data_IF_747040515582
#
_entry.id   IF_747040515582
#
_cell.length_a   1.000
_cell.length_b   1.000
_cell.length_c   1.000
_cell.angle_alpha   90.00
_cell.angle_beta   90.00
_cell.angle_gamma   90.00
#
_symmetry.space_group_name_H-M   'P 1'
#
loop_
_entity.id
_entity.type
_entity.pdbx_description
1 polymer ?
#
# COMPACT_ATOMS: atom_id res chain seq x y z
N UNK A 1 18.86 -8.07 -33.18
CA UNK A 1 17.74 -8.54 -32.06
C UNK A 1 17.86 -9.75 -31.57
N UNK A 2 18.39 -11.38 -32.62
CA UNK A 2 19.03 -12.47 -31.42
C UNK A 2 19.93 -12.18 -30.24
N UNK A 3 21.02 -11.41 -30.67
CA UNK A 3 21.94 -10.91 -29.84
C UNK A 3 21.97 -9.53 -28.06
N UNK A 4 20.52 -9.12 -28.56
CA UNK A 4 20.03 -8.25 -27.42
C UNK A 4 19.45 -8.85 -26.40
N UNK A 5 18.19 -9.75 -26.90
CA UNK A 5 17.78 -10.76 -26.14
C UNK A 5 18.47 -11.64 -25.68
N UNK A 6 19.48 -12.11 -25.78
CA UNK A 6 20.64 -13.18 -24.96
C UNK A 6 21.19 -12.44 -23.89
N UNK A 7 21.59 -10.96 -24.29
CA UNK A 7 22.19 -10.11 -22.83
C UNK A 7 20.91 -9.62 -21.96
N UNK A 8 19.83 -9.51 -22.53
CA UNK A 8 19.00 -9.08 -21.22
C UNK A 8 18.29 -10.35 -20.76
N UNK A 9 18.63 -11.64 -21.46
CA UNK A 9 18.26 -13.06 -20.65
C UNK A 9 19.48 -13.39 -20.02
N UNK A 10 21.07 -12.86 -19.66
CA UNK A 10 22.05 -13.26 -19.52
C UNK A 10 22.07 -12.37 -17.91
N UNK A 11 21.15 -11.12 -18.11
CA UNK A 11 21.16 -10.30 -16.93
C UNK A 11 20.08 -10.56 -16.07
N UNK A 12 18.59 -11.20 -16.73
CA UNK A 12 17.87 -11.75 -16.25
C UNK A 12 18.30 -13.54 -15.79
N UNK A 13 18.96 -13.87 -15.89
CA UNK A 13 19.26 -15.15 -15.53
C UNK A 13 20.13 -15.35 -14.17
N UNK A 14 21.47 -14.24 -14.08
CA UNK A 14 21.78 -13.86 -13.11
C UNK A 14 20.69 -13.30 -12.10
N UNK A 15 19.87 -12.64 -11.90
CA UNK A 15 18.74 -12.29 -11.42
C UNK A 15 17.89 -12.94 -10.72
N UNK A 16 17.29 -13.71 -11.67
CA UNK A 16 16.87 -14.83 -11.65
C UNK A 16 17.48 -16.12 -10.69
N UNK A 17 18.56 -15.88 -10.63
CA UNK A 17 20.14 -17.05 -9.85
C UNK A 17 19.44 -16.30 -7.98
N UNK A 18 19.56 -15.34 -8.49
CA UNK A 18 19.34 -14.68 -6.73
C UNK A 18 17.97 -14.68 -6.34
N UNK A 19 16.52 -14.61 -7.06
CA UNK A 19 15.54 -14.45 -6.80
C UNK A 19 15.18 -16.21 -6.68
N UNK A 20 15.73 -17.23 -7.34
CA UNK A 20 15.52 -18.92 -7.53
C UNK A 20 16.55 -19.01 -5.26
N UNK A 21 17.26 -18.66 -5.07
CA UNK A 21 18.09 -18.52 -4.45
C UNK A 21 17.44 -18.20 -3.04
N UNK A 22 16.78 -17.20 -2.72
CA UNK A 22 15.56 -16.36 -2.03
C UNK A 22 14.33 -17.27 -1.96
N UNK A 23 13.85 -17.48 -3.15
CA UNK A 23 12.01 -18.62 -3.15
C UNK A 23 13.01 -20.21 -2.76
N UNK A 24 13.67 -20.46 -2.69
CA UNK A 24 13.84 -21.57 -2.07
C UNK A 24 14.03 -21.28 -0.48
N UNK A 25 14.01 -20.48 -0.20
CA UNK A 25 13.97 -20.18 1.40
C UNK A 25 12.60 -20.96 1.79
N UNK A 26 12.30 -22.03 1.81
CA UNK A 26 11.39 -22.69 2.86
C UNK A 26 11.14 -22.38 4.00
N UNK A 27 10.39 -21.97 4.81
CA UNK A 27 10.05 -21.48 6.43
C UNK A 27 11.38 -21.91 6.94
N UNK A 28 12.29 -20.73 7.15
CA UNK A 28 13.18 -20.43 7.95
C UNK A 28 12.09 -20.38 9.19
N UNK A 29 12.66 -21.55 10.34
CA UNK A 29 12.06 -21.18 11.74
C UNK A 29 13.62 -20.76 12.18
N UNK A 30 13.72 -19.24 12.37
CA UNK A 30 14.57 -18.20 13.31
C UNK A 30 14.08 -19.14 15.03
N UNK A 31 14.63 -19.78 15.65
CA UNK A 31 14.74 -19.97 16.98
C UNK A 31 15.62 -18.93 17.66
N UNK A 32 15.32 -17.71 17.80
CA UNK A 32 15.81 -16.81 18.61
C UNK A 32 16.03 -17.34 20.01
N UNK A 33 16.26 -17.85 21.05
CA UNK A 33 16.55 -18.29 22.23
C UNK A 33 16.82 -17.06 23.29
N UNK A 34 15.64 -16.98 23.84
CA UNK A 34 15.77 -16.18 25.32
C UNK A 34 14.89 -15.79 26.40
N UNK A 35 13.97 -17.02 26.81
CA UNK A 35 13.20 -16.66 27.90
C UNK A 35 11.58 -17.37 27.76
N UNK A 36 11.42 -18.40 27.45
CA UNK A 36 10.56 -18.81 27.43
C UNK A 36 8.79 -18.73 27.71
N UNK A 37 9.04 -17.42 28.80
CA UNK A 37 7.52 -17.25 29.60
C UNK A 37 7.20 -15.59 28.58
N UNK A 38 8.39 -15.12 27.84
CA UNK A 38 8.02 -13.94 27.50
C UNK A 38 8.19 -13.89 25.52
N UNK A 39 8.51 -14.86 25.05
CA UNK A 39 8.74 -15.04 23.62
C UNK A 39 7.00 -14.54 22.92
N UNK A 40 7.19 -13.45 21.99
CA UNK A 40 6.16 -13.03 21.07
C UNK A 40 6.42 -14.59 19.99
N UNK A 41 4.78 -14.94 19.48
CA UNK A 41 5.35 -16.54 18.98
C UNK A 41 4.20 -16.28 17.52
N UNK A 42 4.33 -15.34 16.68
CA UNK A 42 3.09 -15.46 15.41
C UNK A 42 3.70 -16.05 14.28
N UNK A 43 2.18 -16.62 13.85
CA UNK A 43 2.33 -17.42 12.61
C UNK A 43 1.08 -16.40 11.93
N UNK A 44 1.74 -16.26 10.25
CA UNK A 44 1.48 -15.30 9.39
C UNK A 44 0.90 -16.15 8.59
N UNK A 45 -0.34 -16.47 8.10
CA UNK A 45 -0.99 -16.67 6.58
C UNK A 45 -1.66 -15.56 5.80
N UNK A 46 -0.56 -15.84 4.50
CA UNK A 46 -0.40 -14.77 3.72
C UNK A 46 -0.85 -15.26 2.27
N UNK A 47 -1.98 -14.61 0.99
CA UNK A 47 -1.50 -14.86 -0.08
C UNK A 47 -0.32 -14.37 -0.64
N UNK A 48 0.45 -15.41 -1.44
CA UNK A 48 1.75 -15.50 -2.43
C UNK A 48 1.79 -13.90 -2.59
N UNK A 49 2.97 -12.96 -2.33
CA UNK A 49 3.11 -11.88 -2.66
C UNK A 49 2.73 -10.36 -1.85
N UNK A 50 2.24 -10.68 -0.64
CA UNK A 50 1.62 -9.74 0.07
C UNK A 50 2.67 -9.18 0.86
N UNK A 51 3.91 -8.51 -0.12
CA UNK A 51 5.19 -8.46 1.28
C UNK A 51 4.96 -7.21 2.14
N UNK A 52 4.08 -6.08 1.61
CA UNK A 52 4.04 -4.98 2.78
C UNK A 52 3.40 -5.24 4.13
N UNK A 53 2.17 -6.11 3.77
CA UNK A 53 1.59 -6.95 4.84
C UNK A 53 1.54 -7.89 5.67
N UNK A 54 2.79 -8.68 5.03
CA UNK A 54 3.11 -9.78 5.21
C UNK A 54 4.45 -9.69 5.64
N UNK A 55 5.05 -10.02 5.04
CA UNK A 55 6.96 -10.29 4.34
C UNK A 55 7.82 -8.75 5.74
N UNK A 56 7.06 -7.70 5.03
CA UNK A 56 7.67 -6.38 5.86
C UNK A 56 8.05 -6.43 7.16
N UNK A 57 6.43 -6.15 7.91
CA UNK A 57 6.45 -5.89 9.19
C UNK A 57 7.30 -7.60 9.84
N UNK A 58 6.57 -8.93 9.70
CA UNK A 58 6.91 -9.46 10.26
C UNK A 58 7.80 -10.37 10.27
N UNK A 59 9.04 -9.68 9.48
CA UNK A 59 10.06 -10.63 8.93
C UNK A 59 11.20 -9.97 10.17
N UNK A 60 10.98 -9.02 10.32
CA UNK A 60 11.84 -7.66 11.30
C UNK A 60 11.71 -8.23 12.33
N UNK A 61 10.15 -8.11 12.88
CA UNK A 61 9.64 -8.39 13.93
C UNK A 61 10.40 -10.20 14.21
N UNK A 62 10.16 -10.98 13.79
CA UNK A 62 11.16 -12.61 13.71
C UNK A 62 12.56 -12.77 14.50
N UNK A 63 13.18 -11.25 13.50
CA UNK A 63 15.04 -11.11 13.77
C UNK A 63 15.09 -10.74 15.46
N UNK A 64 14.19 -9.46 15.52
CA UNK A 64 14.25 -8.90 16.75
C UNK A 64 14.01 -9.77 18.12
N UNK A 65 12.85 -9.95 18.33
CA UNK A 65 12.05 -10.10 19.72
C UNK A 65 11.12 -11.61 19.49
N UNK A 66 10.77 -12.28 18.49
CA UNK A 66 9.98 -13.38 18.68
C UNK A 66 10.36 -14.36 17.96
N UNK A 67 9.77 -15.69 17.58
CA UNK A 67 8.94 -16.77 16.74
C UNK A 67 8.36 -16.26 15.56
N UNK A 68 8.89 -15.94 14.15
CA UNK A 68 7.52 -15.30 13.08
C UNK A 68 7.74 -16.65 12.10
N UNK A 69 6.37 -17.23 12.09
CA UNK A 69 6.30 -17.78 10.80
C UNK A 69 5.39 -17.51 10.08
N UNK A 70 6.01 -17.49 8.36
CA UNK A 70 5.40 -16.73 7.55
C UNK A 70 4.98 -17.92 6.26
N UNK A 71 3.53 -18.50 6.90
CA UNK A 71 2.64 -19.17 5.62
C UNK A 71 2.35 -18.49 4.20
N UNK A 72 3.23 -19.23 2.83
CA UNK A 72 2.27 -18.53 1.97
C UNK A 72 1.09 -19.15 1.30
N UNK A 73 -0.08 -19.05 1.34
CA UNK A 73 -1.33 -19.29 0.64
C UNK A 73 -1.73 -19.13 -0.82
N UNK A 74 -1.87 -19.72 -1.52
CA UNK A 74 -1.70 -20.96 -2.17
C UNK A 74 -0.79 -22.07 -2.07
N UNK A 75 0.73 -21.23 -2.11
CA UNK A 75 1.49 -22.42 -2.94
C UNK A 75 1.85 -23.33 -2.08
N UNK A 76 1.44 -23.24 -0.48
CA UNK A 76 1.86 -24.49 0.18
C UNK A 76 0.55 -25.41 0.05
N UNK A 77 -0.38 -25.37 -0.60
CA UNK A 77 -1.32 -26.14 -0.29
C UNK A 77 -1.99 -26.59 1.58
N UNK A 78 -1.15 -26.07 2.08
CA UNK A 78 -1.30 -26.51 3.52
C UNK A 78 -1.11 -24.94 4.59
N UNK A 79 -1.94 -24.44 5.40
CA UNK A 79 -1.86 -23.85 6.07
C UNK A 79 -1.20 -24.07 7.34
N UNK A 80 0.20 -23.67 8.03
CA UNK A 80 0.64 -23.86 8.93
C UNK A 80 0.88 -23.11 9.90
N UNK A 81 0.79 -23.59 11.00
CA UNK A 81 0.69 -22.09 12.22
C UNK A 81 1.46 -22.81 13.30
N UNK A 82 2.20 -22.43 13.75
CA UNK A 82 3.10 -22.56 14.50
C UNK A 82 2.04 -22.91 15.90
N UNK A 83 2.81 -24.33 16.34
CA UNK A 83 2.11 -24.70 18.07
C UNK A 83 2.58 -23.70 18.43
N UNK A 84 1.44 -23.35 19.65
CA UNK A 84 1.54 -22.14 20.92
C UNK A 84 1.92 -20.99 20.24
N UNK A 85 1.62 -20.61 19.27
CA UNK A 85 1.74 -19.10 18.74
C UNK A 85 0.31 -17.88 19.40
N UNK A 86 1.12 -17.35 19.58
CA UNK A 86 -0.32 -16.44 20.53
C UNK A 86 -1.03 -15.52 19.55
N UNK A 87 -0.59 -15.39 18.20
CA UNK A 87 -1.51 -14.55 17.01
C UNK A 87 -1.13 -15.82 15.92
N UNK A 88 -2.13 -15.38 15.52
CA UNK A 88 -2.45 -15.81 13.52
C UNK A 88 -2.62 -14.42 12.84
N UNK A 89 -1.96 -14.28 11.94
CA UNK A 89 -2.35 -12.78 11.34
C UNK A 89 -3.30 -13.13 9.70
N UNK A 90 -3.78 -12.54 9.41
CA UNK A 90 -3.84 -13.03 8.12
C UNK A 90 -4.06 -11.57 7.14
N UNK A 91 -2.98 -11.68 6.11
CA UNK A 91 -3.55 -10.28 5.49
C UNK A 91 -4.46 -11.04 4.34
N UNK A 92 -5.49 -10.16 4.42
CA UNK A 92 -6.01 -9.99 2.62
C UNK A 92 -6.86 -11.24 2.42
N UNK A 93 -6.13 -12.51 2.98
CA UNK A 93 -6.91 -13.84 3.05
C UNK A 93 -8.53 -13.49 3.30
N UNK A 94 -9.37 -13.05 2.23
CA UNK A 94 -11.00 -13.67 2.22
C UNK A 94 -11.40 -14.79 1.61
N UNK A 95 -11.63 -15.91 1.91
CA UNK A 95 -10.93 -17.23 1.41
C UNK A 95 -12.09 -18.30 2.24
N UNK A 96 -13.63 -18.40 1.72
CA UNK A 96 -14.42 -19.18 2.45
C UNK A 96 -14.00 -20.63 3.49
N UNK A 97 -13.03 -21.48 2.62
CA UNK A 97 -12.08 -22.18 3.29
C UNK A 97 -11.36 -22.43 3.96
N UNK A 98 -10.39 -21.16 3.66
CA UNK A 98 -9.72 -20.76 4.17
C UNK A 98 -9.57 -20.42 6.03
N UNK A 99 -10.45 -19.65 5.90
CA UNK A 99 -11.07 -18.72 7.48
C UNK A 99 -11.27 -19.33 8.56
N UNK A 100 -12.50 -20.68 8.47
CA UNK A 100 -12.71 -22.17 9.08
C UNK A 100 -11.87 -22.39 9.60
N UNK A 101 -10.22 -22.94 8.68
CA UNK A 101 -9.40 -23.85 9.59
C UNK A 101 -8.71 -23.06 10.06
N UNK A 102 -8.31 -21.40 9.94
CA UNK A 102 -7.41 -20.59 10.62
C UNK A 102 -8.18 -20.62 12.07
N UNK A 103 -9.51 -20.74 11.95
CA UNK A 103 -10.31 -20.36 13.29
C UNK A 103 -10.33 -22.15 14.16
N UNK A 104 -10.27 -22.81 13.90
CA UNK A 104 -10.24 -24.01 14.26
C UNK A 104 -8.72 -24.21 14.90
N UNK A 105 -7.49 -23.62 14.01
CA UNK A 105 -6.58 -23.73 14.17
C UNK A 105 -5.89 -22.56 15.65
N UNK A 106 -6.64 -21.63 15.89
CA UNK A 106 -6.73 -20.59 16.92
C UNK A 106 -7.41 -21.10 18.11
N UNK A 107 -8.17 -21.45 17.92
CA UNK A 107 -9.25 -22.42 19.26
C UNK A 107 -7.93 -23.22 19.75
N UNK A 108 -7.65 -24.35 18.83
CA UNK A 108 -6.73 -25.62 19.40
C UNK A 108 -5.56 -24.98 19.95
N UNK A 109 -4.81 -24.29 19.82
CA UNK A 109 -3.34 -23.42 20.19
C UNK A 109 -3.89 -22.10 20.94
N UNK A 110 -4.69 -21.95 21.02
CA UNK A 110 -5.74 -20.91 21.90
C UNK A 110 -4.65 -19.12 21.52
N UNK A 111 -5.03 -18.92 20.39
CA UNK A 111 -4.24 -18.19 19.63
C UNK A 111 -5.46 -17.07 19.27
N UNK A 112 -5.27 -15.48 19.05
CA UNK A 112 -5.70 -14.59 18.79
C UNK A 112 -5.59 -14.39 17.09
N UNK A 113 -6.87 -14.15 16.32
CA UNK A 113 -7.06 -13.75 14.80
C UNK A 113 -6.92 -12.14 15.09
N UNK A 114 -5.61 -12.30 14.08
CA UNK A 114 -5.78 -10.13 13.46
C UNK A 114 -5.82 -10.78 12.57
N UNK A 115 -7.32 -9.69 11.70
CA UNK A 115 -7.51 -9.59 10.19
C UNK A 115 -6.39 -8.09 9.96
N UNK A 116 -5.82 -8.45 8.56
CA UNK A 116 -5.02 -7.12 8.43
C UNK A 116 -5.65 -6.88 6.76
N UNK A 117 -6.45 -5.44 6.68
CA UNK A 117 -6.61 -5.33 5.60
C UNK A 117 -6.22 -4.01 5.17
N UNK A 118 -5.54 -3.72 3.74
CA UNK A 118 -5.39 -2.40 3.08
C UNK A 118 -6.31 -1.88 2.16
N UNK A 119 -7.29 -2.37 1.68
CA UNK A 119 -8.32 -2.02 0.40
C UNK A 119 -9.37 -1.95 0.94
N UNK A 120 -10.67 -1.17 0.05
CA UNK A 120 -11.72 -1.25 0.18
C UNK A 120 -12.20 -1.46 -0.93
N UNK A 121 -12.52 -3.13 -0.39
CA UNK A 121 -13.39 -4.26 -1.21
C UNK A 121 -14.75 -4.15 -1.66
N UNK A 122 -15.10 -3.09 -0.84
CA UNK A 122 -16.87 -2.69 -0.73
C UNK A 122 -16.77 -1.73 -2.28
N UNK A 123 -15.91 -1.06 -2.17
CA UNK A 123 -16.25 0.13 -3.46
C UNK A 123 -15.05 0.13 -4.51
N UNK A 124 -15.00 -1.25 -5.05
CA UNK A 124 -14.01 -0.84 -6.07
C UNK A 124 -14.56 -0.42 -7.49
N UNK A 125 -13.52 0.20 -8.24
CA UNK A 125 -14.13 0.94 -9.42
C UNK A 125 -14.31 0.23 -10.33
N UNK A 126 -14.96 0.66 -10.76
CA UNK A 126 -15.97 -0.56 -12.28
C UNK A 126 -15.49 -0.43 -13.45
N UNK A 127 -14.01 0.20 -13.51
CA UNK A 127 -13.34 0.22 -14.96
C UNK A 127 -12.23 -0.41 -14.07
N UNK A 128 -12.00 -0.94 -13.47
CA UNK A 128 -10.93 -1.96 -12.69
C UNK A 128 -11.56 -3.30 -12.81
N UNK A 129 -10.39 -4.27 -13.35
CA UNK A 129 -10.49 -5.41 -13.86
C UNK A 129 -10.76 -6.62 -12.96
N UNK A 130 -10.87 -6.31 -11.30
CA UNK A 130 -11.07 -7.02 -10.83
C UNK A 130 -12.37 -6.31 -10.10
N UNK A 131 -13.05 -5.87 -10.54
CA UNK A 131 -14.15 -5.15 -9.83
C UNK A 131 -15.50 -6.13 -9.73
N UNK A 132 -15.18 -6.65 -10.70
CA UNK A 132 -16.19 -8.47 -10.69
C UNK A 132 -16.32 -8.97 -9.26
N UNK A 133 -14.87 -9.17 -9.02
CA UNK A 133 -15.03 -10.07 -7.78
C UNK A 133 -15.55 -9.17 -7.00
N UNK A 134 -15.85 -8.03 -6.38
CA UNK A 134 -16.88 -7.37 -5.08
C UNK A 134 -17.74 -6.51 -5.78
N UNK A 135 -18.22 -6.58 -7.18
CA UNK A 135 -19.48 -6.42 -7.56
C UNK A 135 -20.95 -6.39 -6.86
N UNK A 136 -21.36 -5.86 -5.99
CA UNK A 136 -22.74 -5.97 -5.49
C UNK A 136 -24.08 -6.62 -6.50
N UNK A 137 -24.11 -6.50 -7.93
CA UNK A 137 -25.22 -7.06 -8.48
C UNK A 137 -24.76 -8.29 -9.21
N UNK A 138 -23.63 -8.90 -8.45
CA UNK A 138 -23.30 -9.83 -8.65
C UNK A 138 -23.24 -11.44 -7.97
N UNK A 139 -24.07 -12.62 -7.50
CA UNK A 139 -24.22 -13.27 -6.51
C UNK A 139 -21.91 -13.58 -6.06
N UNK A 140 -21.29 -13.51 -6.93
CA UNK A 140 -20.12 -13.92 -6.75
C UNK A 140 -19.40 -12.69 -5.53
N UNK A 141 -20.09 -11.61 -6.15
CA UNK A 141 -19.43 -10.05 -5.60
C UNK A 141 -20.02 -10.22 -4.24
N UNK A 142 -21.60 -10.43 -4.00
CA UNK A 142 -22.23 -10.47 -3.02
C UNK A 142 -21.79 -11.43 -2.02
N UNK A 143 -21.47 -12.56 -2.31
CA UNK A 143 -20.66 -13.70 -1.78
C UNK A 143 -19.23 -13.04 -0.99
N UNK A 144 -18.61 -12.68 -1.66
CA UNK A 144 -17.79 -12.24 -1.32
C UNK A 144 -17.33 -11.16 -0.31
N UNK A 145 -18.12 -10.28 -0.39
CA UNK A 145 -18.44 -9.04 0.66
C UNK A 145 -18.98 -10.03 2.06
N UNK A 146 -20.00 -10.97 1.47
CA UNK A 146 -20.30 -11.47 2.97
C UNK A 146 -19.28 -12.19 3.64
N UNK A 147 -18.33 -12.51 3.25
CA UNK A 147 -17.41 -13.74 3.42
C UNK A 147 -16.35 -12.67 4.19
N UNK A 148 -16.00 -11.38 3.56
CA UNK A 148 -15.46 -10.53 3.90
C UNK A 148 -15.90 -9.68 5.67
N UNK A 149 -16.92 -8.98 5.54
CA UNK A 149 -17.80 -8.54 6.73
C UNK A 149 -17.66 -10.21 7.53
N UNK A 150 -17.84 -11.31 7.22
CA UNK A 150 -18.09 -12.61 8.31
C UNK A 150 -16.41 -12.54 8.57
N UNK A 151 -15.21 -12.13 8.43
CA UNK A 151 -13.69 -12.42 8.35
C UNK A 151 -13.56 -11.16 9.62
N UNK A 152 -13.81 -10.10 9.23
CA UNK A 152 -13.44 -9.26 10.21
C UNK A 152 -14.17 -8.94 11.48
N UNK A 153 -15.74 -9.38 11.33
CA UNK A 153 -16.73 -9.82 12.86
C UNK A 153 -16.14 -10.47 13.72
N UNK A 154 -15.48 -11.96 13.35
CA UNK A 154 -14.72 -12.71 13.43
C UNK A 154 -13.67 -12.91 14.13
N UNK A 155 -13.04 -11.78 13.85
CA UNK A 155 -11.54 -11.47 14.14
C UNK A 155 -11.15 -11.14 15.49
N UNK A 156 -10.49 -11.19 16.09
CA UNK A 156 -10.16 -11.05 17.58
C UNK A 156 -9.99 -9.39 17.25
N UNK A 157 -9.10 -9.00 16.42
CA UNK A 157 -8.89 -7.74 16.38
C UNK A 157 -8.13 -7.07 14.54
N UNK A 158 -8.41 -5.95 14.44
CA UNK A 158 -8.30 -5.43 12.96
C UNK A 158 -7.10 -4.72 12.70
N UNK A 159 -6.08 -4.65 11.66
CA UNK A 159 -5.18 -3.76 11.38
C UNK A 159 -6.18 -3.12 10.07
N UNK A 160 -5.47 -1.84 9.28
CA UNK A 160 -5.85 -1.28 8.46
C UNK A 160 -4.88 -0.16 7.65
N UNK A 161 -4.88 -0.28 7.00
CA UNK A 161 -3.49 -0.01 6.19
C UNK A 161 -3.43 1.66 6.04
N UNK A 162 -4.79 2.30 6.76
CA UNK A 162 -5.42 3.92 6.51
C UNK A 162 -6.00 4.19 6.83
N UNK A 163 -6.10 5.00 7.87
CA UNK A 163 -7.30 6.01 8.71
C UNK A 163 -8.72 6.08 8.05
N UNK A 164 -9.07 6.24 6.77
CA UNK A 164 -9.90 6.25 6.10
C UNK A 164 -10.35 4.42 5.79
N UNK A 165 -9.61 3.63 5.43
CA UNK A 165 -10.27 2.67 5.86
C UNK A 165 -10.56 1.91 7.18
N UNK A 166 -9.97 2.36 8.16
CA UNK A 166 -10.44 2.19 9.31
C UNK A 166 -11.69 2.78 9.49
N UNK A 167 -11.56 3.78 8.92
CA UNK A 167 -13.43 4.67 9.46
C UNK A 167 -14.64 3.64 8.98
N UNK A 168 -14.04 3.48 7.27
CA UNK A 168 -15.16 2.82 7.20
C UNK A 168 -15.63 1.51 7.28
N UNK A 169 -14.41 1.13 8.12
CA UNK A 169 -14.75 -0.87 8.46
C UNK A 169 -15.00 -0.84 9.74
N UNK A 170 -14.66 0.30 10.71
CA UNK A 170 -14.47 -0.01 11.94
C UNK A 170 -15.72 -0.35 12.59
N UNK A 171 -17.12 -0.20 12.19
CA UNK A 171 -18.56 -0.68 12.77
C UNK A 171 -18.67 -2.13 12.64
N UNK A 172 -17.66 -2.86 12.10
CA UNK A 172 -17.31 -3.97 11.69
C UNK A 172 -17.19 -5.13 12.83
N UNK A 173 -16.10 -3.83 13.22
CA UNK A 173 -15.67 -4.55 14.46
C UNK A 173 -14.89 -3.28 15.16
N UNK A 174 -15.00 -2.96 16.28
CA UNK A 174 -14.30 -1.88 17.25
C UNK A 174 -12.46 -1.99 17.24
N UNK A 175 -12.64 -3.11 17.62
CA UNK A 175 -11.37 -3.70 17.84
C UNK A 175 -10.38 -3.57 16.61
N UNK A 176 -9.95 -2.62 16.74
CA UNK A 176 -9.28 -2.38 15.52
C UNK A 176 -7.96 -1.17 15.26
N UNK A 177 -6.89 -0.89 14.64
CA UNK A 177 -6.34 0.07 14.58
C UNK A 177 -5.64 0.62 13.26
N UNK A 178 -5.07 1.40 13.00
CA UNK A 178 -3.98 1.92 11.91
C UNK A 178 -2.99 1.60 12.19
N UNK A 179 -2.65 0.86 11.12
CA UNK A 179 -1.06 0.20 11.07
C UNK A 179 -0.80 0.68 9.32
N UNK A 180 0.27 1.28 8.95
CA UNK A 180 0.78 2.17 7.81
C UNK A 180 1.22 0.84 6.92
N UNK A 181 1.46 1.09 5.87
CA UNK A 181 2.94 0.20 5.56
C UNK A 181 4.29 0.98 5.32
N UNK A 182 4.93 0.23 5.82
CA UNK A 182 6.12 0.55 6.53
C UNK A 182 7.24 -0.18 5.09
N UNK A 183 8.53 0.10 4.73
CA UNK A 183 9.40 -0.36 3.75
C UNK A 183 10.68 -0.69 4.60
N UNK A 184 10.97 -2.53 3.75
CA UNK A 184 12.48 -2.38 4.49
C UNK A 184 13.18 -1.52 3.60
N UNK A 185 13.69 -0.53 4.04
CA UNK A 185 14.38 0.47 3.28
C UNK A 185 15.99 -0.32 3.21
N UNK A 186 16.53 -0.50 4.38
CA UNK A 186 18.07 -1.03 4.05
C UNK A 186 17.96 -2.18 3.24
N UNK A 187 16.90 -2.83 3.29
CA UNK A 187 17.61 -4.26 2.23
C UNK A 187 17.06 -4.26 0.85
N UNK A 188 16.58 -3.10 0.90
CA UNK A 188 15.23 -2.84 -1.09
C UNK A 188 15.19 -2.06 -1.58
N UNK A 189 16.01 -0.20 -1.34
CA UNK A 189 15.84 0.31 -1.01
C UNK A 189 17.29 1.33 -1.50
N UNK A 190 18.12 0.85 -0.97
CA UNK A 190 19.96 1.38 -0.90
C UNK A 190 20.49 0.86 -2.04
N UNK A 191 20.68 1.23 -3.13
CA UNK A 191 21.72 0.86 -4.58
C UNK A 191 22.69 1.61 -4.68
N UNK A 192 24.00 0.87 -4.88
CA UNK A 192 25.17 1.53 -4.90
C UNK A 192 25.00 2.06 -6.11
N UNK A 193 24.64 1.98 -7.17
CA UNK A 193 24.17 2.69 -8.88
C UNK A 193 22.49 2.46 -8.55
N UNK A 194 21.78 3.34 -9.89
CA UNK A 194 20.22 3.47 -10.19
C UNK A 194 20.21 2.38 -11.17
N UNK A 195 18.97 2.10 -11.50
CA UNK A 195 18.99 1.37 -12.61
C UNK A 195 19.19 2.66 -13.73
N UNK A 196 19.99 1.94 -14.98
CA UNK A 196 20.36 2.55 -16.36
C UNK A 196 19.66 2.43 -17.34
N UNK A 197 18.18 3.40 -17.29
CA UNK A 197 17.44 2.81 -17.64
C UNK A 197 17.64 3.24 -19.56
N UNK A 198 18.63 3.86 -20.20
CA UNK A 198 18.80 4.97 -21.18
C UNK A 198 19.06 3.93 -22.12
N UNK A 199 20.19 2.69 -21.92
CA UNK A 199 20.10 1.50 -23.21
C UNK A 199 18.94 0.43 -23.31
N UNK A 200 18.42 0.33 -21.80
CA UNK A 200 17.22 -0.18 -22.14
C UNK A 200 15.95 0.48 -23.12
N UNK A 201 15.86 1.89 -23.36
CA UNK A 201 14.72 2.52 -23.91
C UNK A 201 15.76 2.59 -25.37
N UNK A 202 17.11 2.95 -25.63
CA UNK A 202 17.19 2.67 -26.84
C UNK A 202 16.71 1.06 -27.44
N UNK A 203 16.73 0.68 -26.90
CA UNK A 203 16.81 -0.90 -27.34
C UNK A 203 14.88 -1.10 -27.97
N UNK A 204 14.58 -0.47 -26.87
CA UNK A 204 12.60 -0.43 -27.61
C UNK A 204 12.27 1.22 -28.66
N UNK A 205 13.90 1.47 -28.81
CA UNK A 205 13.52 2.38 -30.23
C UNK A 205 13.19 4.05 -29.90
N UNK A 206 13.85 4.09 -28.26
CA UNK A 206 13.55 5.79 -27.60
C UNK A 206 14.93 6.83 -28.22
N UNK A 207 15.36 7.74 -28.22
CA UNK A 207 16.01 8.53 -28.80
C UNK A 207 16.61 9.16 -27.49
N UNK A 208 16.69 8.29 -26.64
CA UNK A 208 17.38 9.18 -25.22
C UNK A 208 18.94 9.53 -25.13
N UNK A 209 19.32 10.69 -24.58
CA UNK A 209 20.64 10.99 -23.96
C UNK A 209 20.58 10.84 -22.54
N UNK A 210 21.79 12.06 -22.23
CA UNK A 210 22.54 11.65 -20.81
C UNK A 210 21.59 12.90 -20.25
N UNK A 211 21.04 14.33 -21.06
CA UNK A 211 19.97 14.93 -20.30
C UNK A 211 18.13 14.20 -20.52
N UNK A 212 17.92 13.35 -21.06
CA UNK A 212 16.92 12.54 -20.83
C UNK A 212 16.38 12.48 -19.63
N UNK A 213 14.96 12.85 -19.34
CA UNK A 213 14.02 12.92 -17.66
C UNK A 213 13.00 11.64 -18.29
N UNK A 214 12.86 10.63 -17.76
CA UNK A 214 11.99 9.78 -17.12
C UNK A 214 10.80 10.17 -15.91
N UNK A 215 9.93 10.01 -16.41
CA UNK A 215 8.44 10.56 -16.03
C UNK A 215 7.80 9.12 -15.57
N UNK A 216 7.76 8.64 -14.54
CA UNK A 216 7.72 7.34 -13.93
C UNK A 216 6.38 6.97 -13.42
N UNK A 217 5.52 5.90 -13.76
CA UNK A 217 4.51 5.42 -13.16
C UNK A 217 4.26 3.90 -12.66
N UNK A 218 4.76 3.11 -11.76
CA UNK A 218 4.45 2.26 -11.42
C UNK A 218 2.69 1.80 -11.19
N UNK A 219 2.82 0.10 -10.90
CA UNK A 219 1.58 -0.03 -10.50
C UNK A 219 0.74 -1.16 -11.59
N UNK A 220 -0.62 -1.94 -10.92
CA UNK A 220 -1.35 -3.21 -11.32
C UNK A 220 -2.08 -2.67 -12.18
N UNK A 221 -2.27 -3.30 -13.33
CA UNK A 221 -3.92 -2.98 -14.05
C UNK A 221 -5.00 -2.76 -13.50
N UNK A 222 -5.25 -2.31 -12.07
CA UNK A 222 -6.01 -1.79 -11.45
C UNK A 222 -6.21 -0.41 -10.95
N UNK A 223 -5.18 0.44 -11.37
CA UNK A 223 -4.41 1.70 -11.56
C UNK A 223 -5.04 1.94 -13.16
N UNK A 224 -5.45 1.66 -13.89
CA UNK A 224 -5.41 1.60 -15.42
C UNK A 224 -6.69 3.20 -15.15
N UNK A 225 -7.53 2.98 -14.41
CA UNK A 225 -8.23 4.29 -14.28
C UNK A 225 -7.51 5.38 -13.27
N UNK A 226 -7.17 4.92 -12.46
CA UNK A 226 -6.12 6.19 -11.98
C UNK A 226 -4.88 7.05 -12.74
N UNK A 227 -5.04 6.22 -13.88
CA UNK A 227 -3.56 6.85 -14.97
C UNK A 227 -4.27 7.58 -15.93
N UNK A 228 -5.61 7.10 -16.29
CA UNK A 228 -6.38 7.58 -17.52
C UNK A 228 -6.66 9.02 -16.92
N UNK A 229 -6.85 9.84 -16.15
CA UNK A 229 -7.18 11.07 -15.48
C UNK A 229 -6.21 11.88 -15.59
N UNK A 230 -5.11 11.27 -16.44
CA UNK A 230 -3.78 12.36 -16.28
C UNK A 230 -3.33 11.94 -17.60
N UNK A 231 -3.57 11.20 -18.08
CA UNK A 231 -2.99 11.02 -19.51
C UNK A 231 -2.68 12.32 -20.52
N UNK A 232 -4.11 12.94 -20.68
CA UNK A 232 -4.17 14.02 -21.45
C UNK A 232 -2.65 15.30 -21.29
N UNK A 233 -2.47 15.62 -20.07
CA UNK A 233 -1.95 16.45 -19.57
C UNK A 233 -0.21 16.20 -19.69
N UNK A 234 -0.43 14.53 -19.38
CA UNK A 234 1.13 13.84 -19.65
C UNK A 234 1.38 14.24 -20.87
N UNK A 235 0.81 13.48 -22.17
CA UNK A 235 1.12 13.35 -23.53
C UNK A 235 1.29 14.80 -23.73
N UNK A 236 0.54 15.95 -23.55
CA UNK A 236 0.98 17.41 -23.94
C UNK A 236 2.87 17.73 -23.54
N UNK A 237 3.13 17.09 -22.45
CA UNK A 237 4.54 17.21 -21.77
C UNK A 237 5.07 16.38 -22.62
N UNK A 238 4.52 15.00 -22.70
CA UNK A 238 5.47 14.02 -23.95
C UNK A 238 5.79 14.79 -25.49
N UNK A 239 4.97 15.78 -25.72
CA UNK A 239 5.06 16.46 -27.27
C UNK A 239 6.23 17.22 -26.77
N UNK A 240 5.74 18.22 -25.91
CA UNK A 240 6.32 19.63 -25.75
C UNK A 240 7.46 19.51 -25.64
N UNK A 241 8.03 18.30 -24.58
CA UNK A 241 9.62 17.80 -24.66
C UNK A 241 10.40 16.85 -25.12
N UNK A 242 11.42 16.91 -26.20
CA UNK A 242 12.06 16.34 -26.94
C UNK A 242 12.97 15.10 -25.75
N UNK A 243 13.12 15.67 -24.68
CA UNK A 243 14.32 14.83 -23.50
C UNK A 243 13.16 14.25 -22.64
N UNK A 244 11.89 14.43 -22.78
CA UNK A 244 11.30 13.52 -21.75
C UNK A 244 10.49 12.68 -22.59
N UNK A 245 10.49 11.48 -21.55
CA UNK A 245 9.93 9.64 -21.57
C UNK A 245 9.45 9.33 -20.15
N UNK A 246 8.24 8.83 -21.22
CA UNK A 246 7.23 8.38 -19.87
C UNK A 246 7.63 6.67 -19.80
N UNK A 247 8.03 6.45 -18.50
CA UNK A 247 8.24 5.38 -18.21
C UNK A 247 6.85 4.84 -17.51
N UNK A 248 6.68 3.53 -17.49
CA UNK A 248 6.02 2.25 -17.37
C UNK A 248 6.20 1.23 -16.81
N UNK A 249 6.16 0.96 -15.28
CA UNK A 249 6.55 -0.36 -14.68
C UNK A 249 5.26 -0.91 -14.40
N UNK A 250 4.86 -2.13 -14.98
CA UNK A 250 3.42 -2.58 -14.58
C UNK A 250 3.80 -3.97 -15.45
N UNK A 251 2.90 -5.08 -14.91
CA UNK A 251 2.87 -6.24 -15.37
C UNK A 251 1.99 -5.30 -16.38
N UNK A 252 2.23 -5.74 -18.03
CA UNK A 252 1.68 -5.63 -19.52
C UNK A 252 0.34 -6.42 -19.28
N UNK A 253 -0.77 -6.03 -19.46
CA UNK A 253 -1.89 -6.43 -19.30
C UNK A 253 -2.70 -5.58 -20.86
N UNK A 254 -4.10 -6.48 -21.08
CA UNK A 254 -5.15 -5.75 -22.03
C UNK A 254 -5.60 -4.47 -21.65
N UNK A 255 -5.65 -4.24 -20.16
CA UNK A 255 -6.31 -3.05 -19.97
C UNK A 255 -5.40 -1.48 -20.15
N UNK A 256 -3.96 -1.96 -20.25
CA UNK A 256 -3.00 -0.92 -20.07
C UNK A 256 -2.91 -0.79 -21.11
N UNK A 257 -2.44 -1.96 -21.90
CA UNK A 257 -2.65 -1.50 -23.69
C UNK A 257 -3.25 -0.71 -23.99
N UNK A 258 -4.91 -1.34 -23.79
CA UNK A 258 -5.89 0.00 -24.65
C UNK A 258 -5.95 1.34 -24.25
N UNK A 259 -5.41 1.51 -22.39
CA UNK A 259 -5.45 2.59 -22.31
C UNK A 259 -4.89 3.33 -23.22
N UNK A 260 -2.90 2.86 -23.37
CA UNK A 260 -1.82 3.63 -24.03
C UNK A 260 -2.44 4.12 -25.30
N UNK A 261 -3.29 2.74 -26.43
CA UNK A 261 -3.34 3.33 -27.55
C UNK A 261 -4.45 4.24 -27.89
N UNK A 262 -5.53 4.25 -26.60
CA UNK A 262 -6.39 5.25 -26.49
C UNK A 262 -6.32 6.40 -26.56
N UNK A 263 -5.40 6.65 -25.82
CA UNK A 263 -4.73 8.46 -25.62
C UNK A 263 -3.53 8.63 -26.58
N UNK A 264 -3.20 7.16 -27.64
CA UNK A 264 -1.88 7.68 -28.43
C UNK A 264 -0.83 7.88 -28.10
N UNK A 265 -0.28 7.42 -26.79
CA UNK A 265 0.80 7.45 -26.07
C UNK A 265 1.92 7.71 -27.25
N UNK A 266 2.85 8.54 -27.64
CA UNK A 266 3.55 8.48 -28.47
C UNK A 266 4.82 7.06 -27.95
N UNK A 267 5.14 5.81 -29.12
CA UNK A 267 5.71 4.56 -28.99
C UNK A 267 6.94 4.80 -28.93
N UNK A 268 7.93 6.47 -29.71
CA UNK A 268 9.22 6.85 -29.23
C UNK A 268 9.07 7.41 -28.13
N UNK A 269 8.24 7.31 -27.38
CA UNK A 269 8.35 8.22 -26.24
C UNK A 269 7.90 7.11 -24.82
N UNK A 270 7.54 6.30 -24.92
CA UNK A 270 7.54 5.38 -23.91
C UNK A 270 8.20 4.55 -23.69
N UNK A 271 8.62 4.24 -22.12
CA UNK A 271 9.85 3.28 -21.65
C UNK A 271 9.08 2.24 -20.94
N UNK A 272 8.74 0.71 -21.49
CA UNK A 272 7.88 0.04 -20.92
C UNK A 272 9.27 -0.94 -20.39
N UNK A 273 8.82 -1.31 -19.06
CA UNK A 273 9.56 -1.98 -17.66
C UNK A 273 9.18 -3.31 -17.55
N UNK A 274 9.19 -4.92 -18.14
CA UNK A 274 8.61 -5.53 -17.58
C UNK A 274 9.33 -6.26 -16.60
N UNK A 275 8.87 -5.62 -15.40
CA UNK A 275 8.81 -6.14 -13.72
C UNK A 275 7.89 -7.64 -13.66
N UNK A 276 8.52 -8.62 -13.21
CA UNK A 276 7.60 -9.73 -12.60
C UNK A 276 7.95 -9.95 -11.36
N UNK A 277 9.02 -9.54 -11.02
CA UNK A 277 9.90 -9.99 -9.40
C UNK A 277 9.62 -8.74 -8.54
N UNK A 278 9.12 -8.76 -7.26
CA UNK A 278 8.72 -7.77 -6.43
C UNK A 278 9.98 -7.49 -6.21
N UNK A 279 10.85 -8.25 -6.61
CA UNK A 279 12.69 -8.22 -5.16
C UNK A 279 13.11 -6.93 -6.52
N UNK A 280 12.66 -6.93 -8.00
CA UNK A 280 13.70 -6.18 -8.69
C UNK A 280 13.37 -4.90 -9.07
N UNK A 281 11.61 -4.69 -8.68
CA UNK A 281 11.00 -3.60 -9.10
C UNK A 281 11.64 -2.68 -8.55
N UNK A 282 12.11 -2.19 -7.17
CA UNK A 282 12.75 -1.09 -6.58
C UNK A 282 13.86 -0.68 -7.39
N UNK A 283 15.01 -1.82 -7.48
CA UNK A 283 16.24 -1.10 -8.61
C UNK A 283 15.54 -0.41 -10.16
N UNK A 284 14.64 -1.19 -10.67
CA UNK A 284 13.92 -0.62 -12.00
C UNK A 284 13.35 0.88 -11.35
N UNK A 285 12.58 1.01 -10.56
CA UNK A 285 11.86 2.35 -10.21
C UNK A 285 12.97 3.69 -9.22
N UNK A 286 14.28 3.03 -8.83
CA UNK A 286 15.26 4.15 -8.95
C UNK A 286 15.86 4.87 -10.46
N UNK A 287 15.41 4.20 -11.19
CA UNK A 287 15.77 4.90 -12.93
C UNK A 287 14.49 5.97 -13.22
N UNK A 288 13.42 6.22 -12.24
CA UNK A 288 12.35 7.62 -12.39
C UNK A 288 13.46 9.21 -11.60
N UNK A 289 13.19 10.03 -12.79
CA UNK A 289 13.54 11.37 -12.49
C UNK A 289 12.48 11.97 -11.58
N UNK A 290 10.96 11.58 -11.85
CA UNK A 290 9.55 12.14 -11.29
C UNK A 290 8.94 10.93 -11.06
N UNK A 291 8.08 10.91 -10.16
CA UNK A 291 7.11 10.26 -9.54
C UNK A 291 5.12 10.19 -10.19
N UNK A 292 4.43 9.64 -10.76
CA UNK A 292 3.51 10.11 -11.16
C UNK A 292 2.52 9.15 -10.06
N UNK A 293 1.98 9.43 -8.91
CA UNK A 293 1.10 9.09 -8.23
C UNK A 293 -0.52 9.38 -8.63
N UNK A 294 -1.09 9.51 -9.35
CA UNK A 294 -2.71 9.33 -9.70
C UNK A 294 -3.47 8.25 -8.89
N UNK A 295 -4.38 8.50 -8.46
CA UNK A 295 -5.17 8.27 -7.58
C UNK A 295 -6.85 8.73 -7.93
N UNK A 296 -7.96 8.32 -8.46
CA UNK A 296 -8.62 8.53 -8.34
C UNK A 296 -9.86 8.82 -7.30
N UNK A 297 -10.49 9.94 -7.03
CA UNK A 297 -11.57 10.29 -6.04
C UNK A 297 -12.92 9.62 -5.62
N UNK A 298 -12.38 8.62 -5.59
CA UNK A 298 -13.56 7.33 -5.22
C UNK A 298 -13.99 7.18 -3.82
N UNK A 299 -14.28 6.08 -3.70
CA UNK A 299 -14.42 5.72 -1.75
C UNK A 299 -13.31 5.04 -1.55
N UNK A 300 -13.39 4.43 -2.98
CA UNK A 300 -11.95 2.58 -2.92
C UNK A 300 -10.71 3.71 -3.20
N UNK A 301 -10.62 4.54 -3.93
CA UNK A 301 -9.16 5.58 -4.13
C UNK A 301 -8.84 6.69 -2.74
N UNK A 302 -10.12 7.01 -1.97
CA UNK A 302 -9.61 7.76 -1.02
C UNK A 302 -9.15 6.60 0.43
N UNK A 303 -9.58 5.28 0.00
CA UNK A 303 -9.11 4.41 0.90
C UNK A 303 -7.73 3.84 0.98
N UNK A 304 -7.53 4.44 -0.52
CA UNK A 304 -5.56 3.45 -0.93
C UNK A 304 -4.52 3.98 0.01
N UNK A 305 -3.71 3.42 0.45
CA UNK A 305 -2.39 3.81 0.70
C UNK A 305 -1.42 4.77 0.02
N UNK A 306 -0.70 5.75 0.83
CA UNK A 306 0.46 6.72 -0.04
C UNK A 306 1.27 6.08 -0.57
N UNK A 307 1.37 4.47 -0.69
CA UNK A 307 2.68 3.71 -0.85
C UNK A 307 3.49 4.20 -1.91
N UNK A 308 3.09 4.46 -3.34
CA UNK A 308 3.71 5.37 -4.40
C UNK A 308 4.07 6.36 -3.80
N UNK A 309 3.93 6.97 -2.71
CA UNK A 309 4.80 8.35 -2.35
C UNK A 309 5.79 7.80 -1.59
N UNK A 310 5.74 6.85 -0.26
CA UNK A 310 6.69 6.48 0.48
C UNK A 310 7.62 6.04 -0.55
N UNK A 311 7.31 5.12 -1.55
CA UNK A 311 8.48 4.32 -2.52
C UNK A 311 9.55 5.29 -3.22
N UNK A 312 8.92 6.64 -3.38
CA UNK A 312 9.25 7.55 -4.64
C UNK A 312 10.45 8.08 -3.62
N UNK A 313 9.86 8.42 -2.54
CA UNK A 313 10.78 9.04 -1.21
C UNK A 313 11.80 7.61 -1.15
N UNK A 314 11.52 7.05 -0.80
CA UNK A 314 12.36 5.93 -0.46
C UNK A 314 14.03 5.99 -1.44
N UNK A 315 13.94 6.24 -2.47
CA UNK A 315 14.40 6.51 -4.05
C UNK A 315 14.80 7.83 -4.28
N UNK A 316 14.62 8.54 -3.56
CA UNK A 316 14.76 10.07 -3.56
C UNK A 316 13.87 10.73 -4.64
N UNK A 317 12.99 10.42 -5.48
CA UNK A 317 12.47 10.77 -6.34
C UNK A 317 11.68 11.53 -5.63
N UNK A 318 11.08 12.77 -6.47
CA UNK A 318 10.15 13.45 -6.21
C UNK A 318 8.42 13.62 -6.68
N UNK A 319 7.55 13.65 -6.10
CA UNK A 319 6.06 12.91 -7.06
C UNK A 319 5.65 14.55 -7.77
N UNK A 320 4.65 14.10 -8.57
CA UNK A 320 2.97 14.41 -8.71
C UNK A 320 1.59 13.58 -8.22
N UNK A 321 1.27 14.05 -7.32
CA UNK A 321 -0.12 12.93 -7.28
C UNK A 321 -1.57 13.42 -6.78
N UNK A 322 -2.23 13.28 -7.15
CA UNK A 322 -3.77 13.34 -6.94
C UNK A 322 -4.27 14.22 -5.47
N UNK A 323 -5.19 15.14 -5.77
CA UNK A 323 -5.55 15.54 -4.42
C UNK A 323 -6.42 14.61 -3.49
N UNK A 324 -6.02 13.39 -3.15
CA UNK A 324 -7.16 12.10 -2.51
C UNK A 324 -6.65 12.46 -0.97
N UNK A 325 -7.28 11.73 0.01
CA UNK A 325 -7.31 12.07 1.39
C UNK A 325 -5.70 11.65 1.85
N UNK A 326 -5.22 10.26 1.31
CA UNK A 326 -4.03 9.81 2.16
C UNK A 326 -2.49 10.25 1.40
N UNK A 327 -2.97 10.44 0.20
CA UNK A 327 -1.78 11.56 -1.09
C UNK A 327 -1.29 12.72 -0.12
N UNK A 328 -2.88 13.61 0.26
CA UNK A 328 -2.29 15.06 0.52
C UNK A 328 -2.34 15.08 1.94
N UNK A 329 -2.76 13.84 3.08
CA UNK A 329 -2.05 13.48 4.28
C UNK A 329 -0.45 13.38 4.48
N UNK A 330 0.02 12.66 3.38
CA UNK A 330 0.89 12.28 3.50
C UNK A 330 1.55 13.97 3.45
N UNK A 331 1.56 14.29 1.65
CA UNK A 331 2.32 15.56 1.48
C UNK A 331 2.20 16.51 2.60
N UNK A 332 1.16 16.68 3.36
CA UNK A 332 1.44 17.81 4.70
C UNK A 332 2.04 16.90 5.84
N UNK A 333 2.02 16.21 6.49
CA UNK A 333 2.73 15.33 6.88
C UNK A 333 4.51 15.51 6.89
N UNK A 334 4.63 15.97 5.03
CA UNK A 334 6.25 15.90 4.88
C UNK A 334 6.47 17.28 4.52
N UNK A 335 5.37 18.17 5.07
CA UNK A 335 5.71 19.44 5.13
C UNK A 335 5.74 20.28 3.47
N UNK A 336 4.98 19.27 2.33
CA UNK A 336 5.09 19.61 1.12
C UNK A 336 6.95 19.65 0.65
N UNK A 337 7.53 18.69 1.11
CA UNK A 337 9.08 18.92 0.69
C UNK A 337 9.45 18.05 -0.36
N UNK A 338 8.66 17.33 -0.17
CA UNK A 338 8.94 15.80 -1.73
C UNK A 338 8.20 16.13 -3.32
N UNK A 339 7.30 16.72 -3.20
CA UNK A 339 6.19 16.89 -4.19
C UNK A 339 5.76 18.28 -4.87
N UNK A 340 4.87 17.64 -5.72
CA UNK A 340 3.40 18.46 -5.80
C UNK A 340 2.11 17.95 -5.95
N UNK A 341 0.97 18.61 -4.95
CA UNK A 341 -0.66 17.89 -5.27
C UNK A 341 -1.68 18.48 -6.28
N UNK A 342 -1.84 18.03 -7.23
CA UNK A 342 -2.99 18.00 -8.44
C UNK A 342 -3.94 18.17 -7.93
N UNK A 343 -5.04 18.92 -8.24
CA UNK A 343 -6.58 19.01 -7.61
C UNK A 343 -7.02 18.77 -9.13
N UNK A 344 -6.72 19.41 -10.37
CA UNK A 344 -7.30 19.29 -11.54
C UNK A 344 -6.69 19.00 -12.24
N UNK A 345 -6.71 18.58 -13.81
CA UNK A 345 -5.66 18.48 -14.85
C UNK A 345 -4.71 19.38 -14.89
N UNK A 346 -4.94 20.22 -14.90
CA UNK A 346 -4.39 21.59 -15.44
C UNK A 346 -2.94 21.47 -14.59
N UNK A 347 -3.16 21.24 -13.00
CA UNK A 347 -2.41 20.93 -12.42
C UNK A 347 -1.16 20.08 -12.48
N UNK A 348 -1.18 18.92 -13.15
CA UNK A 348 -0.64 17.59 -13.69
C UNK A 348 0.38 18.12 -14.50
N UNK A 349 -0.25 19.32 -15.57
CA UNK A 349 1.00 19.91 -16.76
C UNK A 349 1.82 20.65 -15.86
N UNK A 350 1.34 21.67 -15.10
CA UNK A 350 2.50 22.70 -14.22
C UNK A 350 3.08 22.08 -13.50
N UNK A 351 2.57 20.92 -12.68
CA UNK A 351 3.72 20.58 -12.14
C UNK A 351 4.82 19.71 -12.37
N UNK A 352 4.33 18.78 -13.21
CA UNK A 352 5.45 18.12 -14.11
C UNK A 352 5.97 19.17 -14.84
N UNK A 353 5.70 20.30 -15.60
CA UNK A 353 6.89 21.19 -16.18
C UNK A 353 7.46 21.54 -14.93
N UNK A 354 7.07 22.38 -14.04
CA UNK A 354 7.83 22.95 -13.21
C UNK A 354 9.50 21.60 -13.09
N UNK A 355 8.80 20.54 -12.40
CA UNK A 355 9.93 19.35 -11.83
C UNK A 355 10.91 18.90 -13.28
N UNK A 356 10.23 19.21 -14.70
CA UNK A 356 11.15 19.27 -15.67
C UNK A 356 12.54 20.42 -15.96
N UNK A 357 11.86 21.52 -15.84
CA UNK A 357 12.66 22.82 -16.28
C UNK A 357 13.57 22.99 -15.32
N UNK A 358 13.25 23.01 -13.76
CA UNK A 358 13.88 22.87 -12.63
C UNK A 358 15.02 21.78 -11.95
N UNK A 359 16.14 21.49 -12.56
CA UNK A 359 16.86 19.84 -11.91
C UNK A 359 17.10 20.25 -10.77
N UNK A 360 17.32 21.57 -10.72
CA UNK A 360 17.63 21.76 -8.37
C UNK A 360 16.32 21.47 -7.99
N UNK A 361 15.32 22.15 -8.28
CA UNK A 361 14.30 21.89 -7.37
C UNK A 361 14.11 20.65 -7.42
N UNK A 362 13.90 19.41 -8.63
CA UNK A 362 13.57 18.26 -8.45
C UNK A 362 14.50 17.53 -7.51
N UNK A 363 15.86 17.41 -7.88
CA UNK A 363 16.86 17.22 -6.84
C UNK A 363 16.68 17.34 -5.56
N UNK A 364 16.59 18.68 -5.20
CA UNK A 364 16.39 19.13 -4.02
C UNK A 364 14.86 18.44 -3.26
N UNK A 365 14.09 18.53 -3.83
CA UNK A 365 12.78 17.76 -3.37
C UNK A 365 12.73 16.11 -3.24
N UNK A 366 13.41 15.53 -4.08
CA UNK A 366 13.89 14.37 -3.87
C UNK A 366 14.67 13.76 -2.41
N UNK A 367 15.69 14.32 -2.06
CA UNK A 367 16.35 14.41 -0.71
C UNK A 367 15.55 14.80 0.03
N UNK A 368 15.17 15.83 0.07
CA UNK A 368 14.24 15.94 1.31
C UNK A 368 12.72 14.87 1.70
N UNK A 369 12.60 14.15 0.50
CA UNK A 369 11.13 13.24 0.47
C UNK A 369 12.18 12.11 1.33
N UNK A 370 13.16 11.97 0.53
CA UNK A 370 13.82 10.55 1.39
C UNK A 370 13.86 10.77 2.64
N UNK A 371 14.56 11.82 3.12
CA UNK A 371 15.05 12.27 5.06
C UNK A 371 13.91 11.87 5.40
N UNK A 372 12.47 12.58 4.97
CA UNK A 372 11.17 12.53 5.92
C UNK A 372 11.09 11.09 5.77
N UNK A 373 11.30 10.17 4.37
CA UNK A 373 10.62 8.67 4.45
C UNK A 373 11.49 8.01 5.54
N UNK A 374 12.78 7.88 5.59
CA UNK A 374 13.17 7.32 6.12
C UNK A 374 13.44 7.57 7.64
N UNK A 375 13.16 8.53 8.13
CA UNK A 375 12.63 8.80 9.32
C UNK A 375 11.30 8.84 9.64
N UNK A 376 10.18 8.27 9.12
CA UNK A 376 8.87 8.10 9.91
C UNK A 376 8.13 6.50 9.10
N UNK A 377 9.25 5.95 7.83
CA UNK A 377 8.12 4.43 6.84
C UNK A 377 9.33 3.56 7.15
N UNK A 378 10.23 4.46 7.03
CA UNK A 378 11.15 2.87 8.07
C UNK A 378 10.66 1.56 8.72
N UNK A 379 10.66 0.18 8.61
CA UNK A 379 10.01 -1.19 8.96
C UNK A 379 10.93 -0.92 10.53
N UNK A 380 11.88 -0.45 10.71
CA UNK A 380 12.13 -0.47 12.03
C UNK A 380 11.76 0.48 13.24
N UNK A 381 10.96 1.70 12.44
CA UNK A 381 9.99 2.16 13.48
C UNK A 381 8.75 1.64 13.64
N UNK A 382 8.32 0.84 12.55
CA UNK A 382 7.19 0.02 13.71
C UNK A 382 7.10 -1.22 14.09
N UNK A 383 8.70 -1.48 14.73
CA UNK A 383 9.27 -2.90 15.39
C UNK A 383 8.68 -2.85 17.05
N UNK A 384 8.34 -1.76 17.81
CA UNK A 384 8.46 -1.17 19.08
C UNK A 384 6.63 -1.33 19.47
N UNK A 385 6.56 0.11 18.90
CA UNK A 385 5.12 0.08 18.55
C UNK A 385 4.02 -1.39 18.45
N UNK A 386 4.35 -2.39 17.50
CA UNK A 386 3.80 -3.10 17.14
C UNK A 386 3.93 -4.52 17.94
N UNK A 387 4.92 -4.53 18.68
CA UNK A 387 5.40 -5.56 20.29
C UNK A 387 4.56 -4.96 20.97
N UNK A 388 4.09 -3.81 21.34
CA UNK A 388 3.77 -3.04 23.21
C UNK A 388 1.99 -3.10 22.28
N UNK A 389 1.84 -3.13 21.11
CA UNK A 389 0.12 -3.61 20.28
C UNK A 389 -0.52 -4.81 21.04
N UNK A 390 1.03 -6.17 20.41
CA UNK A 390 0.88 -7.62 20.52
C UNK A 390 0.66 -7.83 22.03
N UNK A 391 1.28 -7.03 23.00
CA UNK A 391 1.28 -7.22 24.26
C UNK A 391 0.12 -7.09 24.91
N UNK A 392 -0.33 -5.46 24.61
CA UNK A 392 -1.64 -5.05 24.51
C UNK A 392 -2.70 -5.84 24.38
N UNK A 393 -2.96 -6.01 22.99
CA UNK A 393 -4.18 -7.04 22.99
C UNK A 393 -3.97 -8.58 23.24
N UNK A 394 -2.83 -9.13 23.74
CA UNK A 394 -2.74 -10.64 24.40
C UNK A 394 -2.98 -10.47 25.74
N UNK A 395 -2.89 -9.31 26.50
CA UNK A 395 -2.97 -9.07 28.13
C UNK A 395 -4.59 -8.65 28.52
N UNK A 396 -4.98 -7.94 27.32
CA UNK A 396 -6.71 -7.50 27.61
C UNK A 396 -7.83 -9.06 26.85
N UNK A 397 -7.07 -8.87 26.46
CA UNK A 397 -7.72 -10.73 26.32
C UNK A 397 -8.21 -11.19 27.42
N UNK A 398 -6.63 -12.13 27.96
CA UNK A 398 -6.75 -12.71 29.26
C UNK A 398 -7.06 -11.89 30.64
N UNK A 399 -7.47 -10.80 30.35
CA UNK A 399 -8.75 -9.78 31.67
C UNK A 399 -9.94 -10.56 31.25
N UNK A 400 -10.19 -10.03 29.86
CA UNK A 400 -11.52 -10.61 29.67
C UNK A 400 -12.26 -12.18 30.07
N UNK A 401 -11.18 -13.11 30.10
CA UNK A 401 -11.38 -14.77 30.26
C UNK A 401 -11.61 -14.18 32.18
N UNK A 402 -10.87 -13.49 32.58
CA UNK A 402 -10.82 -13.26 34.28
C UNK A 402 -11.82 -12.71 35.05
N UNK A 403 -12.40 -11.84 34.23
CA UNK A 403 -13.52 -10.94 34.54
C UNK A 403 -14.59 -10.42 33.42
N UNK A 404 -15.43 -10.76 33.36
CA UNK A 404 -16.31 -10.01 32.48
C UNK A 404 -17.05 -8.76 32.22
N UNK A 405 -16.35 -7.28 31.76
CA UNK A 405 -16.55 -6.33 32.31
C UNK A 405 -16.20 -5.61 30.63
N UNK A 406 -17.10 -4.52 30.68
CA UNK A 406 -16.71 -4.14 29.15
C UNK A 406 -15.55 -3.04 29.23
N UNK A 407 -14.18 -3.38 29.02
CA UNK A 407 -13.33 -2.58 29.10
C UNK A 407 -13.62 -2.35 27.41
N UNK A 408 -13.70 -0.48 26.87
CA UNK A 408 -13.39 -0.68 25.50
C UNK A 408 -11.89 -0.42 25.39
N UNK A 409 -11.52 -1.14 24.46
CA UNK A 409 -10.20 -1.06 24.04
C UNK A 409 -9.65 0.21 23.52
N UNK A 410 -10.99 1.15 23.26
CA UNK A 410 -10.26 2.26 22.90
C UNK A 410 -9.34 3.20 24.06
N UNK A 411 -9.39 2.78 25.08
CA UNK A 411 -9.28 3.99 26.10
C UNK A 411 -8.05 3.55 26.50
N UNK A 412 -7.23 2.31 26.01
CA UNK A 412 -6.09 1.80 26.40
C UNK A 412 -4.75 2.51 25.39
N UNK A 413 -5.64 2.98 24.32
CA UNK A 413 -4.52 3.77 23.55
C UNK A 413 -4.56 5.17 23.66
N UNK A 414 -4.09 5.79 24.68
CA UNK A 414 -3.71 7.04 24.95
C UNK A 414 -2.42 7.87 24.59
N UNK A 415 -1.72 7.05 23.49
CA UNK A 415 -1.21 7.84 22.99
C UNK A 415 -1.03 7.95 21.48
N UNK A 416 -2.06 7.17 20.41
CA UNK A 416 -2.57 7.39 19.74
C UNK A 416 -3.73 8.66 19.39
N UNK A 417 -3.58 9.54 18.38
CA UNK A 417 -4.37 10.60 18.26
C UNK A 417 -5.74 10.15 17.84
N UNK A 418 -6.36 10.11 18.73
CA UNK A 418 -8.04 9.82 18.97
C UNK A 418 -8.45 9.94 17.40
N UNK A 419 -8.79 9.06 16.73
CA UNK A 419 -8.73 8.83 15.33
C UNK A 419 -10.73 9.18 15.57
N UNK A 420 -11.14 10.52 15.26
CA UNK A 420 -12.13 10.94 15.83
C UNK A 420 -13.23 10.18 14.45
N UNK A 421 -13.87 9.43 14.44
CA UNK A 421 -14.87 7.99 13.58
C UNK A 421 -16.39 8.85 13.58
N UNK A 422 -17.15 9.69 14.17
CA UNK A 422 -17.75 10.73 13.87
C UNK A 422 -17.28 11.81 13.53
N UNK A 423 -17.78 12.39 12.37
CA UNK A 423 -16.69 13.77 12.24
C UNK A 423 -18.21 14.91 12.42
N UNK A 424 -18.20 15.62 13.38
CA UNK A 424 -19.08 16.91 13.29
C UNK A 424 -19.19 17.81 11.93
N UNK A 425 -19.81 18.63 11.81
CA UNK A 425 -20.07 19.70 10.47
C UNK A 425 -19.04 20.24 11.03
N UNK A 426 -18.20 20.64 12.05
CA UNK A 426 -17.25 21.66 12.24
C UNK A 426 -15.84 21.12 12.76
N UNK A 427 -15.68 19.87 12.80
CA UNK A 427 -14.73 19.20 12.20
C UNK A 427 -13.83 19.09 11.27
N UNK A 428 -12.32 19.39 10.85
CA UNK A 428 -11.92 19.42 9.89
C UNK A 428 -11.98 18.40 9.35
N UNK A 429 -12.00 17.96 7.57
CA UNK A 429 -12.36 16.83 6.63
C UNK A 429 -11.23 16.02 7.16
N UNK A 430 -11.78 14.70 7.25
CA UNK A 430 -10.42 13.46 7.16
C UNK A 430 -9.88 13.31 5.86
N UNK A 431 -10.31 13.87 4.68
CA UNK A 431 -10.03 14.09 3.13
C UNK A 431 -8.24 14.90 3.40
N UNK A 432 -7.60 15.54 4.58
CA UNK A 432 -6.84 16.26 4.31
C UNK A 432 -7.17 17.47 3.70
N UNK A 433 -8.15 17.69 3.45
CA UNK A 433 -8.34 19.60 2.59
C UNK A 433 -8.31 20.73 2.88
N UNK A 434 -7.67 20.35 4.58
CA UNK A 434 -7.92 21.35 5.58
C UNK A 434 -9.65 22.09 5.41
N UNK A 435 -10.34 21.94 4.85
CA UNK A 435 -11.81 22.39 5.29
C UNK A 435 -12.08 21.70 6.42
N UNK A 436 -13.66 22.33 6.86
CA UNK A 436 -14.26 22.19 7.61
C UNK A 436 -15.36 20.86 7.26
N UNK A 437 -15.25 19.94 7.62
CA UNK A 437 -16.68 18.34 7.69
C UNK A 437 -17.41 19.11 6.35
N UNK A 438 -18.27 19.91 6.49
CA UNK A 438 -19.44 20.60 6.08
C UNK A 438 -19.41 21.18 4.72
N UNK A 439 -18.24 21.80 4.86
CA UNK A 439 -17.23 22.79 3.84
C UNK A 439 -16.16 22.05 2.88
N UNK A 440 -16.30 20.83 2.87
CA UNK A 440 -15.42 20.20 2.20
C UNK A 440 -15.53 20.16 0.76
N UNK A 441 -14.56 21.16 -0.08
CA UNK A 441 -14.58 21.05 -1.57
C UNK A 441 -14.76 20.01 -2.07
N UNK A 442 -14.16 18.50 -1.44
CA UNK A 442 -14.24 17.30 -1.71
C UNK A 442 -15.43 16.69 -1.87
N UNK A 443 -16.59 17.36 -1.49
CA UNK A 443 -18.03 16.75 -1.02
C UNK A 443 -17.99 15.29 -0.32
N UNK A 444 -17.05 15.46 0.65
CA UNK A 444 -16.61 14.27 1.27
C UNK A 444 -18.16 14.12 2.01
N UNK A 445 -18.65 14.74 2.86
CA UNK A 445 -19.90 15.06 3.34
C UNK A 445 -20.49 13.84 3.15
N UNK A 446 -21.70 13.99 2.08
CA UNK A 446 -22.50 12.80 1.92
C UNK A 446 -21.68 11.44 1.39
N UNK A 447 -20.30 11.65 1.14
CA UNK A 447 -19.65 10.11 0.31
C UNK A 447 -19.44 9.08 1.75
N UNK A 448 -19.42 9.82 2.86
CA UNK A 448 -18.77 9.30 4.34
C UNK A 448 -19.52 8.10 5.06
N UNK A 449 -21.29 8.30 4.32
CA UNK A 449 -22.44 8.12 5.09
C UNK A 449 -22.51 8.36 6.66
N UNK A 450 -21.80 9.41 7.33
CA UNK A 450 -22.08 9.46 8.59
C UNK A 450 -23.64 10.03 8.81
N UNK A 451 -24.33 9.44 9.60
CA UNK A 451 -25.45 9.45 10.15
C UNK A 451 -25.76 11.04 10.84
N UNK A 452 -26.62 12.09 9.83
CA UNK A 452 -26.88 13.19 10.76
C UNK A 452 -26.99 13.14 11.84
N UNK A 453 -27.02 14.25 12.85
CA UNK A 453 -27.17 14.18 14.46
C UNK A 453 -28.22 14.16 14.35
N UNK A 454 -29.50 13.07 14.22
CA UNK A 454 -30.76 13.64 14.72
C UNK A 454 -30.24 14.03 16.64
N UNK A 455 -30.63 15.19 16.54
CA UNK A 455 -30.83 16.08 17.84
C UNK A 455 -32.10 15.81 18.15
N UNK A 456 -32.30 14.79 18.94
CA UNK A 456 -33.72 14.93 19.99
C UNK A 456 -33.60 15.78 20.50
N UNK A 457 -34.03 16.98 20.00
CA UNK A 457 -34.67 18.19 21.22
C UNK A 457 -35.73 17.30 22.29
N UNK A 458 -34.96 17.02 23.77
CA UNK A 458 -36.24 16.72 24.76
C UNK A 458 -36.48 18.14 24.75
N UNK A 459 -37.45 18.32 25.10
CA UNK A 459 -38.35 19.32 25.37
C UNK A 459 -38.11 19.06 27.34
N UNK A 460 -37.88 20.10 27.98
CA UNK A 460 -37.64 20.20 29.23
C UNK A 460 -39.07 19.97 30.08
#
# INVERSE_FOLDING_TARGET
MRDTVFKANEVRNKMMKVCSDFEQTNVEYQNVSSNPDNQLSISVVAVDHDWYRARVPYKHLGDSNGTVNICCYPRSKQIFVINDSKFIIIPKVIDDNVFPIIKELAEKNNSLIIFDLDDNYHHGDKENPNYHFYDENLEQGQHNRAVLEKTIKSSDFIFYSTRELMAYYKHLNPNCMFFPNYLDIKDRYIFDKKFDWREYAQNQGCNVNENSIIIGFFGSSSHVVDLNQIMEPLIQILREYDNVFFGLLCEFDLAMNVCLRNHKVPSNKLVYFDCKSYLDYPFILSSFDIGLAPVSNTIFGRCKSPLKLIEYGALSIPYVASKVANNQRFHIESEGVGGFIAKKQDDWYLHLKKLIDDHHLRKSMGEKLKDFVYSQYDVTHSLMPLVDTFDTIYYNKKRRFNHPTPYDLADCYDGIPEVKTQYTKEDFCPCGSGDRYIKCKNDCYPAWGFVEDKVEHHPV
#
